data_IF_590173806889
#
_entry.id   IF_590173806889
#
_cell.length_a   1.000
_cell.length_b   1.000
_cell.length_c   1.000
_cell.angle_alpha   90.00
_cell.angle_beta   90.00
_cell.angle_gamma   90.00
#
_symmetry.space_group_name_H-M   'P 1'
#
loop_
_entity.id
_entity.type
_entity.pdbx_description
1 polymer ?
#
# COMPACT_ATOMS: atom_id res chain seq x y z
N UNK A 1 1.39 25.76 48.14
CA UNK A 1 1.12 25.05 47.13
C UNK A 1 0.09 25.72 46.20
N UNK A 2 1.19 25.58 44.84
CA UNK A 2 0.72 26.60 43.66
C UNK A 2 0.50 25.46 42.29
N UNK A 3 -0.81 25.17 41.89
CA UNK A 3 -1.08 24.40 40.97
C UNK A 3 -0.58 24.66 40.09
N UNK A 4 -0.05 24.51 39.33
CA UNK A 4 0.58 24.24 37.69
C UNK A 4 -0.56 23.88 36.65
N UNK A 5 -1.29 24.97 36.38
CA UNK A 5 -2.31 24.62 35.42
C UNK A 5 -1.40 24.22 34.22
N UNK A 6 -1.56 22.89 33.56
CA UNK A 6 -0.69 22.44 32.46
C UNK A 6 -1.43 23.33 31.61
N UNK A 7 -0.44 23.73 30.69
CA UNK A 7 -0.69 24.29 29.10
C UNK A 7 -1.82 23.83 28.61
N UNK A 8 -2.87 24.15 28.29
CA UNK A 8 -3.79 23.17 27.27
C UNK A 8 -2.60 22.77 25.85
N UNK A 9 -2.64 21.35 25.19
CA UNK A 9 -1.97 21.23 24.33
C UNK A 9 -2.05 22.27 23.46
N UNK A 10 -1.46 22.93 23.04
CA UNK A 10 -1.62 23.44 21.90
C UNK A 10 -1.83 22.74 20.37
N UNK A 11 -3.05 22.43 20.18
CA UNK A 11 -3.34 21.67 19.27
C UNK A 11 -2.68 22.63 17.75
N UNK A 12 -1.67 21.71 17.16
CA UNK A 12 -0.53 22.28 16.15
C UNK A 12 -2.16 22.25 15.24
N UNK A 13 -2.27 23.95 14.76
CA UNK A 13 -3.62 23.89 13.75
C UNK A 13 -2.83 24.41 12.63
N UNK A 14 -3.00 22.99 11.94
CA UNK A 14 -2.88 22.94 10.32
C UNK A 14 -3.38 23.98 9.82
N UNK A 15 -2.70 24.66 8.90
CA UNK A 15 -3.09 25.65 8.19
C UNK A 15 -3.88 25.09 7.02
N UNK A 16 -4.58 26.51 6.42
CA UNK A 16 -5.90 26.18 5.51
C UNK A 16 -4.86 25.48 4.06
N UNK A 17 -3.48 25.68 3.80
CA UNK A 17 -3.42 25.59 2.46
C UNK A 17 -2.54 24.32 2.82
N UNK A 18 -1.99 24.18 4.29
CA UNK A 18 -1.40 22.63 4.72
C UNK A 18 -2.41 21.42 4.32
N UNK A 19 -3.62 21.86 5.00
CA UNK A 19 -4.79 21.03 4.97
C UNK A 19 -5.05 20.24 2.91
N UNK A 20 -4.73 21.44 2.25
CA UNK A 20 -5.18 21.56 1.03
C UNK A 20 -4.09 20.69 0.41
N UNK A 21 -2.83 21.09 0.48
CA UNK A 21 -2.15 19.92 0.10
C UNK A 21 -1.94 18.33 0.93
N UNK A 22 -2.36 18.15 1.97
CA UNK A 22 -2.53 17.26 2.62
C UNK A 22 -3.75 16.34 1.88
N UNK A 23 -4.16 16.79 1.67
CA UNK A 23 -5.75 16.52 0.90
C UNK A 23 -5.63 15.81 -0.56
N UNK A 24 -5.06 16.85 -0.90
CA UNK A 24 -4.29 16.36 -2.49
C UNK A 24 -3.58 15.36 -2.75
N UNK A 25 -2.56 15.60 -1.54
CA UNK A 25 -2.02 14.17 -1.63
C UNK A 25 -2.43 13.15 -0.78
N UNK A 26 -3.60 12.79 -0.36
CA UNK A 26 -4.18 11.81 0.15
C UNK A 26 -4.74 11.29 -1.30
N UNK A 27 -5.57 12.57 -1.66
CA UNK A 27 -6.73 11.99 -3.00
C UNK A 27 -6.01 11.26 -3.67
N UNK A 28 -4.54 11.34 -4.31
CA UNK A 28 -3.57 11.12 -5.20
C UNK A 28 -3.13 8.80 -4.98
N UNK A 29 -3.02 8.42 -3.66
CA UNK A 29 -2.57 7.54 -3.06
C UNK A 29 -3.44 6.45 -3.92
N UNK A 30 -3.12 5.46 -4.44
CA UNK A 30 -3.56 4.11 -5.00
C UNK A 30 -4.54 4.08 -3.57
N UNK A 31 -5.66 3.29 -4.46
CA UNK A 31 -6.76 2.72 -3.62
C UNK A 31 -7.19 3.58 -2.14
N UNK A 32 -7.18 5.28 -2.54
CA UNK A 32 -7.76 6.05 -1.53
C UNK A 32 -9.29 5.95 -1.74
N UNK A 33 -9.68 5.60 -3.06
CA UNK A 33 -11.31 5.99 -3.29
C UNK A 33 -11.97 4.37 -2.71
N UNK A 34 -11.04 3.66 -2.03
CA UNK A 34 -11.52 2.37 -1.71
C UNK A 34 -12.79 2.54 -0.29
N UNK A 35 -13.61 1.78 -0.50
CA UNK A 35 -14.55 1.78 0.33
C UNK A 35 -14.42 2.03 1.72
N UNK A 36 -13.19 1.22 1.95
CA UNK A 36 -12.61 0.30 2.97
C UNK A 36 -11.88 1.53 3.85
N UNK A 37 -11.35 2.58 3.23
CA UNK A 37 -10.79 3.52 3.48
C UNK A 37 -11.18 4.72 3.99
N UNK A 38 -11.07 5.26 5.35
CA UNK A 38 -12.40 6.29 6.33
C UNK A 38 -11.56 7.16 5.19
N UNK A 39 -12.56 7.93 4.37
CA UNK A 39 -12.50 9.56 3.84
C UNK A 39 -12.57 10.94 4.76
N UNK A 40 -11.41 11.35 5.16
CA UNK A 40 -11.44 12.68 6.43
C UNK A 40 -11.97 13.76 6.04
N UNK A 41 -12.71 13.72 4.71
CA UNK A 41 -13.52 15.04 4.09
C UNK A 41 -15.35 14.51 3.72
N UNK A 42 -15.81 13.64 3.96
CA UNK A 42 -17.53 12.87 3.73
C UNK A 42 -18.14 13.88 4.14
N UNK A 43 -17.92 15.51 5.07
CA UNK A 43 -19.08 15.88 5.25
C UNK A 43 -18.14 17.45 5.29
N UNK A 44 -18.36 17.84 4.51
CA UNK A 44 -18.28 20.27 3.76
C UNK A 44 -18.34 20.52 5.14
N UNK A 45 -17.15 21.12 5.04
CA UNK A 45 -16.90 22.28 5.80
C UNK A 45 -16.20 21.89 7.54
N UNK A 46 -15.73 20.12 7.63
CA UNK A 46 -14.88 20.53 8.83
C UNK A 46 -13.52 20.24 8.66
N UNK A 47 -12.81 20.79 9.72
CA UNK A 47 -11.31 21.01 9.40
C UNK A 47 -10.28 19.56 9.91
N UNK A 48 -9.49 19.17 8.68
CA UNK A 48 -8.56 18.01 8.62
C UNK A 48 -8.32 17.99 9.98
N UNK A 49 -8.83 17.02 10.72
CA UNK A 49 -8.19 16.88 12.15
C UNK A 49 -7.19 15.58 12.00
N UNK A 50 -5.64 15.79 12.55
CA UNK A 50 -4.84 14.33 12.86
C UNK A 50 -5.13 13.54 12.68
N UNK A 51 -6.42 12.83 13.89
CA UNK A 51 -7.19 11.75 13.54
C UNK A 51 -7.24 11.60 12.55
N UNK A 52 -7.85 11.88 11.84
CA UNK A 52 -8.86 11.95 10.72
C UNK A 52 -7.74 11.79 9.61
N UNK A 53 -6.79 12.09 9.40
CA UNK A 53 -5.53 12.09 8.81
C UNK A 53 -4.42 10.44 9.31
N UNK A 54 -5.08 10.16 10.21
CA UNK A 54 -4.25 9.01 10.82
C UNK A 54 -5.31 7.46 10.55
N UNK A 55 -6.29 7.68 10.53
CA UNK A 55 -7.60 6.64 10.03
C UNK A 55 -7.89 6.65 8.78
N UNK A 56 -7.35 7.64 7.96
CA UNK A 56 -7.07 7.12 6.53
C UNK A 56 -5.43 6.22 5.97
N UNK A 57 -4.60 7.04 6.75
CA UNK A 57 -3.34 5.98 6.22
C UNK A 57 -3.29 4.58 6.61
N UNK A 58 -4.32 4.50 8.39
CA UNK A 58 -4.20 3.18 8.57
C UNK A 58 -5.10 2.51 8.21
N UNK A 59 -6.33 2.82 7.58
CA UNK A 59 -7.04 2.21 6.48
C UNK A 59 -6.19 1.64 5.15
N UNK A 60 -5.68 2.76 4.37
CA UNK A 60 -4.46 2.62 3.05
C UNK A 60 -4.01 1.48 3.37
N UNK A 61 -3.22 1.47 4.72
CA UNK A 61 -1.89 0.50 4.77
C UNK A 61 -2.68 -1.04 5.15
N UNK A 62 -3.84 -1.06 5.26
CA UNK A 62 -4.34 -2.57 5.95
C UNK A 62 -5.23 -2.83 3.97
N UNK A 63 -5.22 -2.35 3.35
CA UNK A 63 -5.87 -2.62 1.33
C UNK A 63 -4.70 -2.44 1.26
N UNK A 64 -3.65 -1.87 1.13
CA UNK A 64 -2.27 -2.25 0.44
C UNK A 64 -1.45 -3.61 1.11
N UNK A 65 -1.64 -3.95 2.44
CA UNK A 65 -1.10 -5.10 2.61
C UNK A 65 -2.00 -6.70 2.29
N UNK A 66 -3.35 -6.10 2.03
CA UNK A 66 -4.60 -7.00 1.38
C UNK A 66 -3.81 -7.87 0.23
N UNK A 67 -3.86 -6.20 -0.60
CA UNK A 67 -3.47 -6.37 -1.88
C UNK A 67 -2.24 -7.09 -2.44
N UNK A 68 -0.85 -6.60 -1.16
CA UNK A 68 0.62 -7.04 -1.50
C UNK A 68 0.78 -8.84 -0.69
N UNK A 69 -0.27 -9.17 -0.47
CA UNK A 69 -0.86 -10.71 0.07
C UNK A 69 -1.15 -11.56 -1.15
N UNK A 70 -2.36 -11.01 -1.55
CA UNK A 70 -3.13 -11.13 -2.93
C UNK A 70 -1.84 -11.55 -4.24
N UNK A 71 -1.15 -10.42 -4.30
CA UNK A 71 0.01 -10.35 -5.65
C UNK A 71 0.86 -11.33 -4.88
N UNK A 72 1.88 -11.07 -3.57
CA UNK A 72 2.22 -12.82 -3.54
C UNK A 72 1.80 -14.27 -4.04
N UNK A 73 0.55 -14.13 -3.77
CA UNK A 73 0.06 -15.39 -3.77
C UNK A 73 -0.07 -15.70 -5.82
N UNK A 74 -0.17 -14.89 -6.37
CA UNK A 74 -0.73 -14.62 -7.72
C UNK A 74 0.88 -14.82 -8.02
N UNK A 75 2.13 -14.51 -7.69
CA UNK A 75 3.37 -14.79 -7.86
C UNK A 75 3.70 -16.54 -7.93
N UNK A 76 3.15 -16.70 -6.69
CA UNK A 76 3.63 -18.42 -6.30
C UNK A 76 2.25 -19.17 -7.18
N UNK A 77 1.46 -19.10 -7.87
CA UNK A 77 0.81 -19.55 -8.73
C UNK A 77 1.54 -19.66 -9.94
N UNK A 78 2.25 -18.42 -10.36
CA UNK A 78 2.51 -17.79 -11.91
C UNK A 78 3.96 -19.06 -11.69
N UNK A 79 4.27 -18.84 -10.51
CA UNK A 79 5.78 -20.06 -10.21
C UNK A 79 5.55 -21.17 -10.53
N UNK A 80 4.70 -21.84 -9.85
CA UNK A 80 3.93 -23.18 -9.85
C UNK A 80 3.93 -23.81 -11.47
N UNK A 81 2.99 -22.60 -12.52
CA UNK A 81 2.51 -23.25 -13.75
C UNK A 81 3.77 -22.85 -14.62
N UNK A 82 4.82 -22.42 -14.16
CA UNK A 82 6.01 -21.86 -15.10
C UNK A 82 6.75 -23.36 -14.92
N UNK A 83 7.20 -24.08 -13.54
CA UNK A 83 7.12 -25.19 -13.01
C UNK A 83 6.49 -26.22 -14.24
N UNK A 84 5.11 -26.27 -14.19
CA UNK A 84 4.30 -27.59 -14.96
C UNK A 84 4.63 -27.55 -15.96
N UNK A 85 4.57 -25.98 -16.81
CA UNK A 85 4.89 -25.92 -18.32
C UNK A 85 5.99 -26.43 -18.61
N UNK A 86 7.22 -26.25 -18.34
CA UNK A 86 9.12 -26.35 -18.01
C UNK A 86 8.50 -28.40 -18.02
N UNK A 87 8.09 -28.73 -17.10
CA UNK A 87 7.98 -30.22 -17.35
C UNK A 87 7.05 -30.84 -18.44
N UNK A 88 6.01 -30.35 -18.61
CA UNK A 88 5.16 -30.37 -20.02
C UNK A 88 6.28 -30.48 -21.12
N UNK A 89 7.28 -29.86 -21.33
CA UNK A 89 8.04 -28.95 -22.21
C UNK A 89 9.03 -30.36 -22.56
N UNK A 90 9.46 -30.72 -21.08
CA UNK A 90 10.35 -32.21 -21.05
C UNK A 90 9.73 -32.96 -21.54
N UNK A 91 8.64 -33.21 -21.25
CA UNK A 91 7.65 -34.89 -21.22
C UNK A 91 7.33 -34.59 -23.10
N UNK A 92 7.11 -33.66 -23.42
CA UNK A 92 6.52 -33.38 -25.18
C UNK A 92 8.00 -33.27 -26.16
N UNK A 93 9.49 -33.45 -25.40
CA UNK A 93 10.49 -33.58 -26.16
C UNK A 93 10.59 -31.79 -27.01
N UNK A 94 10.34 -30.94 -26.13
CA UNK A 94 10.55 -29.59 -26.81
C UNK A 94 11.57 -28.29 -25.45
N UNK A 95 11.71 -29.10 -24.67
CA UNK A 95 12.74 -28.46 -23.93
C UNK A 95 13.62 -27.73 -24.48
N UNK A 96 14.14 -26.73 -24.03
CA UNK A 96 15.25 -26.02 -24.66
C UNK A 96 16.02 -26.93 -23.14
N UNK A 97 17.43 -27.62 -24.07
CA UNK A 97 18.90 -27.93 -23.69
C UNK A 97 19.27 -26.87 -22.33
N UNK A 98 19.63 -27.69 -21.70
CA UNK A 98 20.50 -26.51 -20.23
C UNK A 98 21.21 -26.21 -21.54
N UNK A 99 21.73 -24.99 -21.81
CA UNK A 99 22.47 -24.36 -22.01
C UNK A 99 24.10 -24.66 -21.64
N UNK A 100 24.84 -25.59 -21.60
CA UNK A 100 26.10 -26.38 -21.81
C UNK A 100 27.04 -24.09 -21.67
N UNK A 101 27.32 -24.95 -20.25
CA UNK A 101 28.36 -23.53 -20.45
C UNK A 101 29.40 -23.80 -20.63
N UNK A 102 29.89 -23.28 -21.97
CA UNK A 102 31.16 -23.61 -22.90
C UNK A 102 32.38 -23.05 -21.70
N UNK A 103 32.55 -23.45 -21.20
CA UNK A 103 33.88 -23.43 -20.41
C UNK A 103 35.29 -24.07 -21.95
N UNK A 104 35.28 -22.83 -22.51
CA UNK A 104 36.50 -23.00 -23.11
C UNK A 104 37.61 -23.15 -22.49
N UNK A 105 38.75 -23.81 -22.81
CA UNK A 105 40.22 -24.02 -22.52
C UNK A 105 41.41 -22.59 -22.44
#
# INVERSE_FOLDING_TARGET
MTEQTQPEPTGTVISERDQRRILAAMSKMPYAASSRVPTPWSATREAVTADAIVAFLDGLAEVLAEVGTENDQYRRRLFSLEGDVQAFRRLIGTASAPQSEQVTP
#
